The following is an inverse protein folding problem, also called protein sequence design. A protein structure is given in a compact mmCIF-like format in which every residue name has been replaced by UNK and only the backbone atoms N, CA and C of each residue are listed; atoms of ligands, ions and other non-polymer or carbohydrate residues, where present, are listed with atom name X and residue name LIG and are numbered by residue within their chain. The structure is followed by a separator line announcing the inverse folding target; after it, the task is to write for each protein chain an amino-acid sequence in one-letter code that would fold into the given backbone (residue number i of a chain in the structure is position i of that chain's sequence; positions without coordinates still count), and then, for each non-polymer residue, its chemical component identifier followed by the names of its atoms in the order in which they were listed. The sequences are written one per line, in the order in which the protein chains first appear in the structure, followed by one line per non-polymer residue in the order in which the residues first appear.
data_IF_753028016942
#
_entry.id   IF_753028016942
#
_cell.length_a   1.000
_cell.length_b   1.000
_cell.length_c   1.000
_cell.angle_alpha   90.00
_cell.angle_beta   90.00
_cell.angle_gamma   90.00
#
_symmetry.space_group_name_H-M   'P 1'
#
loop_
_entity.id
_entity.type
_entity.pdbx_description
1 polymer ?
#
# COMPACT_ATOMS: atom_id res chain seq x y z
N UNK A 1 -19.21 21.70 6.04
CA UNK A 1 -17.73 20.75 6.13
C UNK A 1 -17.10 21.53 4.42
N UNK A 2 -15.78 21.55 4.43
CA UNK A 2 -15.32 21.51 3.20
C UNK A 2 -15.04 20.25 2.28
N UNK A 3 -15.30 19.61 1.55
CA UNK A 3 -14.74 18.58 1.38
C UNK A 3 -13.81 17.90 0.36
N UNK A 4 -12.61 18.71 1.08
CA UNK A 4 -10.84 18.49 0.42
C UNK A 4 -10.20 17.65 1.12
N UNK A 5 -10.74 17.07 2.52
CA UNK A 5 -9.89 15.76 3.06
C UNK A 5 -10.09 14.70 2.88
N UNK A 6 -9.74 14.03 1.32
CA UNK A 6 -9.38 12.53 1.78
C UNK A 6 -8.79 12.76 0.14
N UNK A 7 -7.27 11.33 0.94
CA UNK A 7 -6.61 11.13 -0.56
C UNK A 7 -5.08 10.99 0.49
N UNK A 8 -4.95 9.56 1.35
CA UNK A 8 -3.46 9.51 1.69
C UNK A 8 -3.61 7.94 2.16
N UNK A 9 -4.70 7.23 1.70
CA UNK A 9 -4.54 5.96 2.41
C UNK A 9 -4.77 4.41 1.35
N UNK A 10 -4.30 5.11 0.07
CA UNK A 10 -4.10 3.69 -1.19
C UNK A 10 -2.56 3.33 -0.88
N UNK A 11 -2.20 2.67 -0.92
CA UNK A 11 -0.74 1.70 -1.41
C UNK A 11 0.12 0.98 -0.68
N UNK A 12 0.09 -0.25 -0.22
CA UNK A 12 0.94 -0.91 0.27
C UNK A 12 1.07 -2.49 -0.48
N UNK A 13 2.47 -2.77 -0.32
CA UNK A 13 2.99 -3.90 -0.80
C UNK A 13 4.02 -4.44 -2.32
N UNK A 14 5.24 -4.67 -2.05
CA UNK A 14 6.00 -5.52 -3.05
C UNK A 14 7.33 -4.55 -3.21
N UNK A 15 8.18 -5.55 -2.91
CA UNK A 15 9.69 -5.62 -2.83
C UNK A 15 10.50 -6.66 -3.07
N UNK A 16 12.11 -6.46 -3.35
CA UNK A 16 13.16 -7.14 -3.20
C UNK A 16 14.11 -6.94 -4.33
N UNK A 17 14.89 -8.31 -4.35
CA UNK A 17 16.46 -8.87 -4.47
C UNK A 17 16.99 -9.55 -5.11
N UNK A 18 18.32 -9.05 -5.72
CA UNK A 18 19.85 -9.54 -6.08
C UNK A 18 20.85 -8.55 -6.00
N UNK A 19 21.87 -8.50 -6.15
CA UNK A 19 23.09 -9.79 -5.86
C UNK A 19 24.69 -9.35 -5.19
N UNK A 20 24.86 -10.54 -4.26
CA UNK A 20 26.36 -10.29 -3.47
C UNK A 20 26.93 -11.89 -2.68
N UNK A 21 27.39 -12.54 -2.83
CA UNK A 21 27.54 -13.68 -2.22
C UNK A 21 27.32 -13.53 -0.30
N UNK A 22 25.66 -13.80 0.12
CA UNK A 22 25.01 -13.48 1.00
C UNK A 22 24.12 -14.84 1.03
N UNK A 23 23.01 -14.51 2.70
CA UNK A 23 21.68 -15.07 2.23
C UNK A 23 20.98 -15.64 1.58
N UNK A 24 20.48 -17.06 1.69
CA UNK A 24 19.48 -17.69 0.44
C UNK A 24 18.99 -16.29 -0.02
N UNK A 25 18.74 -15.92 -1.17
CA UNK A 25 17.95 -14.72 -2.00
C UNK A 25 16.63 -14.92 -1.89
N UNK A 26 15.89 -16.63 -1.82
CA UNK A 26 14.65 -16.39 -1.19
C UNK A 26 14.55 -16.19 -0.15
N UNK A 27 14.95 -16.44 1.25
CA UNK A 27 14.86 -15.79 2.83
C UNK A 27 15.18 -14.77 2.42
N UNK A 28 15.92 -13.70 1.99
CA UNK A 28 16.04 -12.67 1.86
C UNK A 28 15.33 -11.67 1.52
N UNK A 29 14.18 -12.15 0.53
CA UNK A 29 13.08 -11.21 -0.31
C UNK A 29 12.10 -12.03 1.01
N UNK A 30 12.04 -12.97 1.59
CA UNK A 30 11.09 -13.34 2.63
C UNK A 30 10.89 -12.33 4.02
N UNK A 31 12.24 -12.60 4.41
CA UNK A 31 12.77 -11.22 5.40
C UNK A 31 12.64 -9.77 5.11
N UNK A 32 12.71 -9.48 4.15
CA UNK A 32 12.02 -8.28 3.68
C UNK A 32 10.69 -7.49 3.39
N UNK A 33 9.93 -8.88 2.77
CA UNK A 33 8.54 -8.75 2.52
C UNK A 33 7.91 -8.60 3.72
N UNK A 34 8.19 -9.57 4.48
CA UNK A 34 8.08 -9.43 6.30
C UNK A 34 7.99 -8.03 7.19
N UNK A 35 9.78 -7.90 6.69
CA UNK A 35 9.78 -6.14 7.50
C UNK A 35 9.40 -5.14 6.63
N UNK A 36 8.55 -4.92 5.58
CA UNK A 36 7.93 -3.96 4.66
C UNK A 36 6.58 -4.32 5.11
N UNK A 37 6.06 -5.48 5.30
CA UNK A 37 4.11 -5.44 5.85
C UNK A 37 4.14 -4.19 6.88
N UNK A 38 5.14 -5.29 8.19
CA UNK A 38 5.36 -4.53 9.52
C UNK A 38 5.19 -2.82 9.51
N UNK A 39 6.48 -2.47 8.68
CA UNK A 39 6.28 -1.27 8.31
C UNK A 39 4.84 -0.60 7.78
N UNK A 40 4.18 -1.34 6.75
CA UNK A 40 3.31 -0.81 6.54
C UNK A 40 1.73 -0.92 6.98
N UNK A 41 1.73 -1.58 8.25
CA UNK A 41 1.27 -1.65 9.13
C UNK A 41 1.16 -0.83 10.37
N UNK A 42 2.55 -0.13 10.29
CA UNK A 42 2.84 0.95 11.42
C UNK A 42 2.56 2.23 10.54
N UNK A 43 2.13 2.38 8.88
CA UNK A 43 2.14 3.40 8.69
C UNK A 43 0.20 3.45 8.43
N UNK A 44 -0.02 2.51 8.14
CA UNK A 44 -1.84 2.34 7.96
C UNK A 44 -2.38 2.30 9.72
N UNK A 45 -1.89 2.47 10.77
CA UNK A 45 -2.24 2.55 12.20
C UNK A 45 -2.09 3.73 12.66
N UNK A 46 -0.89 4.52 12.23
CA UNK A 46 -0.94 5.91 12.37
C UNK A 46 -1.68 6.83 11.55
N UNK A 47 -1.92 6.86 10.26
CA UNK A 47 -2.78 7.18 9.61
C UNK A 47 -4.32 7.23 10.27
N UNK A 48 -5.05 5.47 10.54
CA UNK A 48 -6.11 5.74 11.47
C UNK A 48 -6.08 6.20 12.33
N UNK A 49 -5.16 6.41 13.75
CA UNK A 49 -5.18 7.41 14.61
C UNK A 49 -5.67 8.98 14.32
N UNK A 50 -4.40 9.21 13.23
CA UNK A 50 -4.94 10.70 12.54
C UNK A 50 -5.86 11.34 12.33
N UNK A 51 -6.58 10.44 11.42
CA UNK A 51 -8.02 10.36 10.79
C UNK A 51 -8.96 10.90 11.94
N UNK A 52 -9.21 9.72 12.88
CA UNK A 52 -9.65 9.68 13.95
C UNK A 52 -9.45 10.83 15.23
N UNK A 53 -8.39 11.50 14.97
CA UNK A 53 -8.17 12.51 15.50
C UNK A 53 -8.90 13.46 14.71
N UNK A 54 -8.78 13.88 13.60
CA UNK A 54 -9.59 14.81 12.67
C UNK A 54 -11.13 15.00 12.78
N UNK A 55 -11.67 13.58 13.37
CA UNK A 55 -13.19 13.46 13.23
C UNK A 55 -13.07 13.88 14.63
N UNK A 56 -12.12 14.16 15.62
CA UNK A 56 -12.79 14.28 16.85
C UNK A 56 -13.28 12.75 17.78
N UNK A 57 -13.21 11.80 17.32
CA UNK A 57 -13.20 10.50 18.10
C UNK A 57 -11.98 10.16 19.03
N UNK A 58 -10.84 10.63 18.72
CA UNK A 58 -10.27 10.58 19.96
C UNK A 58 -9.54 11.72 19.92
N UNK A 59 -8.74 12.09 21.54
CA UNK A 59 -8.21 12.74 22.05
C UNK A 59 -6.81 13.43 21.51
N UNK A 60 -6.22 14.57 20.94
CA UNK A 60 -5.03 14.85 20.49
C UNK A 60 -3.88 14.30 20.94
N UNK A 61 -3.75 13.38 22.02
CA UNK A 61 -2.81 13.21 23.21
C UNK A 61 -2.63 11.29 22.89
N UNK A 62 -3.91 11.15 22.79
CA UNK A 62 -3.97 9.49 22.45
C UNK A 62 -3.05 9.18 20.57
N UNK A 63 -4.01 10.36 19.99
CA UNK A 63 -3.50 10.15 18.48
C UNK A 63 -2.16 10.25 18.55
N UNK A 64 -0.88 11.45 19.45
CA UNK A 64 -0.22 12.08 19.19
C UNK A 64 0.91 10.75 19.95
N UNK A 65 0.64 9.88 21.08
CA UNK A 65 1.09 8.91 21.35
C UNK A 65 1.38 7.68 20.32
N UNK A 66 -0.06 7.09 19.75
CA UNK A 66 0.06 6.39 18.92
C UNK A 66 1.23 6.52 17.43
N UNK A 67 1.07 7.83 16.71
CA UNK A 67 1.85 8.43 16.00
C UNK A 67 2.98 8.45 16.19
N UNK A 68 3.51 8.72 17.46
CA UNK A 68 4.84 8.59 17.99
C UNK A 68 5.59 7.14 17.81
N UNK A 69 4.91 6.28 18.75
CA UNK A 69 5.17 5.17 18.59
C UNK A 69 5.41 4.51 17.48
N UNK A 70 4.37 4.26 16.44
CA UNK A 70 4.42 3.95 15.07
C UNK A 70 6.05 4.92 14.17
N UNK A 71 6.32 6.11 14.35
CA UNK A 71 7.00 6.79 13.85
C UNK A 71 8.47 6.32 14.91
N UNK A 72 8.34 5.95 15.75
CA UNK A 72 9.90 5.07 16.36
C UNK A 72 9.95 3.77 15.75
N UNK A 73 9.08 2.83 15.37
CA UNK A 73 8.91 1.70 14.71
C UNK A 73 9.57 1.66 13.14
N UNK A 74 8.78 2.55 12.65
CA UNK A 74 9.37 3.20 10.91
C UNK A 74 10.53 3.83 10.90
N UNK A 75 11.36 4.50 12.06
CA UNK A 75 12.67 4.99 11.74
C UNK A 75 13.58 3.56 12.32
N UNK A 76 13.12 2.61 13.25
CA UNK A 76 13.89 1.48 13.05
C UNK A 76 13.92 0.70 11.76
N UNK A 77 12.72 0.44 11.41
CA UNK A 77 12.89 -0.01 9.85
C UNK A 77 13.73 0.61 8.86
N UNK A 78 13.61 2.23 8.38
CA UNK A 78 14.27 2.57 8.11
C UNK A 78 15.90 2.35 8.29
N UNK A 79 16.55 2.58 9.44
CA UNK A 79 17.78 1.93 9.56
C UNK A 79 18.47 0.25 9.09
N UNK A 80 17.01 -0.64 9.59
CA UNK A 80 17.49 -1.46 8.72
C UNK A 80 17.29 -2.45 7.45
N UNK A 81 16.51 -1.28 6.44
CA UNK A 81 15.97 -1.11 5.10
C UNK A 81 17.44 -1.47 4.36
N UNK A 82 18.54 -0.98 4.58
CA UNK A 82 19.73 -0.91 3.93
C UNK A 82 20.32 -2.46 3.91
N UNK A 83 20.53 -3.05 5.04
CA UNK A 83 21.36 -4.48 5.46
C UNK A 83 19.73 -5.48 4.92
N UNK A 84 18.54 -5.18 4.71
CA UNK A 84 17.47 -6.13 4.23
C UNK A 84 17.59 -6.54 3.13
N UNK A 85 17.63 -5.32 2.06
CA UNK A 85 17.47 -4.96 0.83
C UNK A 85 18.37 -5.38 0.26
N UNK A 86 18.46 -6.51 -0.90
CA UNK A 86 19.28 -6.64 -1.64
C UNK A 86 19.86 -5.71 -2.55
N UNK A 87 21.42 -5.29 -3.42
CA UNK A 87 21.45 -3.97 -4.14
C UNK A 87 20.26 -3.56 -5.27
N UNK A 88 19.65 -4.01 -5.87
CA UNK A 88 18.62 -3.62 -6.86
C UNK A 88 17.26 -2.82 -6.11
N UNK A 89 17.39 -3.17 -4.85
CA UNK A 89 15.93 -3.00 -4.10
C UNK A 89 16.47 -1.39 -3.16
N UNK A 90 17.70 -1.64 -2.71
CA UNK A 90 17.89 -0.81 -1.47
C UNK A 90 17.71 1.21 -1.83
N UNK A 91 17.68 1.34 -3.16
CA UNK A 91 17.39 2.88 -3.17
C UNK A 91 16.23 2.89 -2.97
N UNK A 92 15.16 2.13 -3.53
CA UNK A 92 13.58 1.96 -3.58
C UNK A 92 13.09 1.91 -2.04
N UNK A 93 13.90 0.99 -1.51
CA UNK A 93 13.19 0.88 -0.17
C UNK A 93 13.26 1.66 0.92
N UNK A 94 15.00 2.30 0.62
CA UNK A 94 15.09 3.73 1.56
C UNK A 94 14.18 4.67 1.26
N UNK A 95 14.24 5.09 0.00
CA UNK A 95 13.18 6.27 -0.87
C UNK A 95 11.87 5.78 -0.15
N UNK A 96 11.29 4.87 -0.18
CA UNK A 96 9.62 4.88 0.41
C UNK A 96 10.34 4.75 2.54
N UNK A 97 10.81 4.46 2.68
CA UNK A 97 10.85 4.40 4.15
C UNK A 97 11.42 5.84 4.61
N UNK A 98 11.86 6.25 3.91
CA UNK A 98 11.78 7.85 4.15
C UNK A 98 10.50 8.40 3.67
N UNK A 99 10.03 8.27 2.84
CA UNK A 99 8.62 8.69 2.63
C UNK A 99 7.94 8.34 3.54
N UNK A 100 7.64 7.30 4.36
CA UNK A 100 6.52 6.97 5.10
C UNK A 100 6.56 8.09 6.38
N UNK A 101 8.15 7.68 6.42
CA UNK A 101 8.44 8.19 7.92
C UNK A 101 8.10 9.54 8.25
N UNK A 102 8.79 10.60 6.84
CA UNK A 102 8.05 11.91 6.64
C UNK A 102 6.44 12.28 6.75
N UNK A 103 5.92 11.05 5.85
CA UNK A 103 4.33 11.19 5.88
C UNK A 103 4.08 11.18 7.58
N UNK A 104 4.18 10.40 8.57
CA UNK A 104 4.32 10.16 10.02
C UNK A 104 4.60 11.21 11.00
N UNK A 105 6.16 11.88 10.38
CA UNK A 105 6.19 13.28 10.94
C UNK A 105 5.31 14.18 10.81
N UNK A 106 4.95 14.35 9.56
CA UNK A 106 4.07 15.64 9.09
C UNK A 106 1.99 15.17 9.96
N UNK A 107 2.12 13.79 9.91
CA UNK A 107 1.17 13.40 11.19
C UNK A 107 0.98 13.89 12.48
N UNK A 108 2.21 13.97 12.85
CA UNK A 108 2.52 14.13 14.22
C UNK A 108 2.80 15.46 14.49
N UNK A 109 3.35 16.69 13.88
CA UNK A 109 3.38 17.85 13.28
C UNK A 109 2.06 18.73 13.43
N UNK A 110 1.01 17.93 12.77
CA UNK A 110 0.30 18.71 12.54
C UNK A 110 -1.14 18.31 14.10
N UNK A 111 -1.01 17.32 14.01
CA UNK A 111 -1.40 16.32 15.71
C UNK A 111 -1.51 17.79 16.85
N UNK A 112 -0.39 18.06 16.82
CA UNK A 112 0.90 18.85 17.91
C UNK A 112 0.25 20.55 17.80
N UNK A 113 -0.07 21.12 15.95
CA UNK A 113 -0.80 22.01 16.12
C UNK A 113 -2.51 22.54 16.90
N UNK A 114 -2.14 23.35 17.62
CA UNK A 114 -3.43 23.68 17.97
C UNK A 114 -3.38 25.18 17.16
N UNK A 115 -4.54 25.53 16.38
CA UNK A 115 -5.58 24.79 15.86
C UNK A 115 -5.01 23.93 14.44
N UNK A 116 -5.25 22.79 13.85
CA UNK A 116 -4.71 21.99 13.31
C UNK A 116 -4.65 22.76 11.89
N UNK A 117 -3.92 22.98 11.16
CA UNK A 117 -3.51 24.02 10.46
C UNK A 117 -4.58 23.44 8.96
N UNK A 118 -4.90 24.70 8.28
CA UNK A 118 -5.58 24.24 6.82
C UNK A 118 -4.76 24.05 5.91
N UNK A 119 -4.73 22.25 5.42
CA UNK A 119 -4.04 21.87 4.33
C UNK A 119 -4.95 22.40 2.90
N UNK A 120 -3.50 23.22 2.31
CA UNK A 120 -3.39 23.53 0.89
C UNK A 120 -3.75 22.68 0.10
N UNK A 121 -4.55 22.76 -0.91
CA UNK A 121 -4.93 21.44 -2.14
C UNK A 121 -3.26 21.31 -3.00
N UNK A 122 -2.50 22.27 -3.08
CA UNK A 122 -0.91 21.81 -3.36
C UNK A 122 -0.15 20.63 -2.54
N UNK A 123 -0.65 21.15 -1.59
CA UNK A 123 0.17 20.31 -0.75
C UNK A 123 -0.17 18.31 -0.52
N UNK A 124 -1.67 18.82 -0.58
CA UNK A 124 -2.44 17.17 -0.82
C UNK A 124 -1.70 16.96 -2.10
N UNK A 125 -1.63 17.17 -3.24
CA UNK A 125 -1.31 16.91 -4.29
C UNK A 125 0.27 16.62 -4.88
N UNK A 126 1.16 17.19 -3.99
CA UNK A 126 2.49 17.03 -3.94
C UNK A 126 2.67 15.82 -3.39
N UNK A 127 2.26 15.79 -2.34
CA UNK A 127 2.25 14.53 -1.22
C UNK A 127 1.50 13.34 -1.62
N UNK A 128 0.63 13.01 -2.61
CA UNK A 128 -0.17 12.16 -3.81
C UNK A 128 0.77 11.43 -4.82
N UNK A 129 1.29 12.64 -5.37
CA UNK A 129 1.91 12.24 -6.44
C UNK A 129 3.40 11.82 -5.56
N UNK A 130 3.86 12.49 -4.81
CA UNK A 130 5.33 10.99 -3.88
C UNK A 130 4.56 10.14 -3.69
N UNK A 131 3.16 9.92 -3.28
CA UNK A 131 3.30 8.70 -2.68
C UNK A 131 3.10 7.53 -4.01
N UNK A 132 2.90 7.85 -5.45
CA UNK A 132 2.42 7.01 -6.44
C UNK A 132 3.64 7.09 -7.06
N UNK A 133 4.57 7.78 -7.14
CA UNK A 133 5.85 7.97 -7.70
C UNK A 133 6.41 6.70 -7.27
N UNK A 134 6.49 7.18 -5.77
CA UNK A 134 7.31 5.75 -5.11
C UNK A 134 7.20 4.77 -5.27
N UNK A 135 5.19 4.16 -5.29
CA UNK A 135 5.03 3.11 -5.43
C UNK A 135 5.24 2.42 -6.76
N UNK A 136 5.15 3.46 -8.03
CA UNK A 136 5.94 2.96 -8.82
C UNK A 136 7.37 2.01 -8.98
N UNK A 137 8.14 2.70 -8.50
CA UNK A 137 9.47 2.65 -8.71
C UNK A 137 9.55 1.21 -7.47
N UNK A 138 8.77 0.81 -6.32
CA UNK A 138 8.90 -0.52 -5.95
C UNK A 138 8.50 -1.26 -6.31
N UNK A 139 7.22 -1.37 -7.40
CA UNK A 139 6.45 -2.61 -8.38
C UNK A 139 7.47 -2.36 -9.15
N UNK A 140 8.32 -1.99 -9.96
CA UNK A 140 9.53 -2.09 -10.83
C UNK A 140 10.79 -2.61 -10.72
N UNK A 141 10.71 -2.54 -9.15
CA UNK A 141 11.84 -2.82 -8.69
C UNK A 141 11.58 -4.33 -8.12
N UNK A 142 10.36 -4.73 -7.97
CA UNK A 142 9.83 -6.07 -7.37
C UNK A 142 9.92 -6.79 -8.80
N UNK A 143 9.23 -6.10 -10.17
CA UNK A 143 9.42 -7.12 -11.13
C UNK A 143 10.48 -7.44 -11.67
N UNK A 144 11.76 -6.55 -11.83
CA UNK A 144 12.83 -6.75 -11.81
C UNK A 144 13.37 -8.73 -10.88
N UNK A 145 13.28 -8.15 -9.57
CA UNK A 145 13.46 -8.95 -8.67
C UNK A 145 12.97 -10.50 -9.24
N UNK A 146 11.22 -10.50 -9.41
CA UNK A 146 10.73 -11.44 -9.06
C UNK A 146 11.41 -13.13 -10.05
N UNK A 147 11.77 -12.01 -11.42
CA UNK A 147 12.43 -12.68 -11.97
C UNK A 147 13.98 -13.84 -11.96
N UNK A 148 14.48 -12.73 -11.06
CA UNK A 148 16.24 -13.36 -10.23
C UNK A 148 15.37 -14.29 -9.09
N UNK A 149 14.45 -14.21 -8.38
CA UNK A 149 14.21 -15.18 -7.47
C UNK A 149 13.59 -16.03 -7.76
N UNK A 150 12.90 -16.23 -9.16
CA UNK A 150 12.45 -16.96 -9.47
C UNK A 150 13.24 -18.18 -10.42
N UNK A 151 14.33 -17.56 -11.38
CA UNK A 151 15.44 -18.07 -11.94
C UNK A 151 16.39 -18.85 -10.84
N UNK A 152 16.20 -18.28 -9.48
CA UNK A 152 17.24 -19.08 -8.53
C UNK A 152 16.83 -20.07 -7.94
N UNK A 153 15.29 -20.41 -7.70
CA UNK A 153 14.68 -20.86 -7.19
C UNK A 153 14.27 -22.36 -7.73
N UNK A 154 15.25 -23.29 -6.97
CA UNK A 154 15.45 -24.92 -7.41
C UNK A 154 13.91 -25.51 -6.52
N UNK A 155 13.11 -25.05 -5.97
CA UNK A 155 11.81 -25.15 -5.29
C UNK A 155 11.03 -25.11 -6.37
N UNK A 156 10.21 -25.99 -7.17
CA UNK A 156 9.13 -26.19 -7.89
C UNK A 156 7.83 -24.96 -7.67
N UNK A 157 7.02 -25.34 -6.63
CA UNK A 157 6.55 -24.53 -5.87
C UNK A 157 6.90 -23.13 -5.14
N UNK A 158 7.71 -23.09 -5.08
CA UNK A 158 8.38 -21.78 -5.11
C UNK A 158 8.15 -20.79 -6.11
N UNK A 159 8.81 -21.71 -7.72
CA UNK A 159 8.94 -21.09 -9.07
C UNK A 159 7.77 -20.40 -9.05
N UNK A 160 6.62 -21.31 -8.85
CA UNK A 160 5.22 -21.37 -9.01
C UNK A 160 4.72 -19.97 -8.48
N UNK A 161 4.92 -19.73 -7.02
CA UNK A 161 4.92 -18.93 -6.22
C UNK A 161 4.68 -17.77 -7.11
N UNK A 162 6.13 -17.48 -7.35
CA UNK A 162 7.04 -16.44 -7.76
C UNK A 162 6.35 -16.06 -9.37
N UNK A 163 5.63 -17.15 -10.45
CA UNK A 163 5.22 -16.81 -11.19
C UNK A 163 3.68 -16.18 -11.38
N UNK A 164 3.25 -16.44 -10.14
CA UNK A 164 1.96 -16.29 -9.81
C UNK A 164 2.34 -14.63 -9.46
N UNK A 165 2.88 -14.25 -8.71
CA UNK A 165 3.05 -13.09 -8.18
C UNK A 165 3.80 -12.03 -9.23
N UNK A 166 4.31 -12.78 -10.18
CA UNK A 166 4.34 -11.48 -11.34
C UNK A 166 3.56 -11.45 -12.09
N UNK A 167 2.51 -12.73 -12.11
CA UNK A 167 1.39 -12.17 -13.17
C UNK A 167 0.44 -11.21 -12.21
N UNK A 168 0.68 -11.18 -10.87
CA UNK A 168 -0.27 -10.14 -10.05
C UNK A 168 0.43 -8.35 -10.44
N UNK A 169 1.59 -8.27 -11.21
CA UNK A 169 2.00 -6.67 -11.21
C UNK A 169 1.27 -6.37 -12.35
N UNK A 170 0.95 -6.69 -13.32
CA UNK A 170 0.23 -5.54 -14.27
C UNK A 170 -0.80 -5.26 -13.68
N UNK A 171 -1.77 -6.14 -12.84
CA UNK A 171 -2.35 -5.02 -12.26
C UNK A 171 -2.63 -4.58 -10.94
N UNK A 172 -1.48 -4.81 -9.86
CA UNK A 172 -1.42 -3.84 -9.33
C UNK A 172 -0.57 -2.82 -9.77
N UNK A 173 -0.25 -2.57 -11.28
CA UNK A 173 -0.07 -1.78 -12.15
C UNK A 173 -1.00 -0.68 -12.30
N UNK A 174 -1.89 -1.48 -12.88
CA UNK A 174 -3.07 -0.97 -13.12
C UNK A 174 -4.14 -0.44 -11.54
N UNK A 175 -4.31 -0.62 -10.96
CA UNK A 175 -4.42 -0.45 -9.14
C UNK A 175 -3.53 0.79 -9.19
N UNK A 176 -2.64 1.19 -9.27
CA UNK A 176 -1.84 2.26 -9.03
C UNK A 176 -2.11 3.68 -10.18
N UNK A 177 -2.54 3.09 -11.32
CA UNK A 177 -2.93 4.04 -12.39
C UNK A 177 -4.73 4.76 -11.92
N UNK A 178 -4.98 3.51 -11.72
CA UNK A 178 -6.66 4.02 -11.26
C UNK A 178 -6.63 4.67 -9.86
N UNK A 179 -5.11 4.73 -9.18
CA UNK A 179 -5.22 5.67 -8.02
C UNK A 179 -4.73 7.03 -8.57
N UNK A 180 -3.99 7.05 -9.93
CA UNK A 180 -3.78 8.65 -10.61
C UNK A 180 -4.97 8.90 -11.11
N UNK A 181 -5.74 8.33 -11.90
CA UNK A 181 -7.20 8.94 -11.86
C UNK A 181 -7.93 9.11 -11.34
N UNK A 182 -8.08 8.58 -10.06
CA UNK A 182 -8.78 9.28 -9.04
C UNK A 182 -8.37 10.14 -8.23
N UNK A 183 -7.22 10.53 -7.89
CA UNK A 183 -6.70 11.80 -7.77
C UNK A 183 -6.91 13.17 -8.84
N UNK A 184 -6.24 12.63 -9.97
CA UNK A 184 -6.77 13.80 -11.09
C UNK A 184 -8.43 14.10 -11.28
N UNK A 185 -9.50 13.28 -11.16
CA UNK A 185 -10.74 13.42 -11.35
C UNK A 185 -10.74 14.17 -9.91
N UNK A 186 -10.12 14.32 -8.64
CA UNK A 186 -10.68 15.28 -7.43
C UNK A 186 -9.97 16.43 -7.59
N UNK A 187 -8.79 16.62 -8.50
CA UNK A 187 -8.30 18.13 -9.24
C UNK A 187 -9.09 18.42 -9.54
N UNK A 188 -9.83 17.84 -10.78
CA UNK A 188 -10.33 18.39 -12.08
C UNK A 188 -11.50 18.98 -11.54
N UNK A 189 -12.16 18.32 -10.78
CA UNK A 189 -13.69 17.78 -9.91
C UNK A 189 -14.37 17.07 -11.46
N UNK A 190 -13.51 16.37 -11.58
CA UNK A 190 -14.12 15.74 -13.20
C UNK A 190 -15.14 14.73 -12.90
N UNK A 191 -16.17 14.95 -12.49
CA UNK A 191 -17.41 13.91 -12.82
C UNK A 191 -18.05 12.89 -13.48
N UNK A 192 -17.84 12.86 -14.76
CA UNK A 192 -17.08 12.53 -15.81
C UNK A 192 -16.43 11.09 -15.83
N UNK A 193 -15.30 11.00 -14.98
CA UNK A 193 -14.37 10.21 -14.54
C UNK A 193 -14.93 9.18 -14.80
N UNK A 194 -14.69 7.70 -15.00
CA UNK A 194 -15.16 6.12 -15.34
C UNK A 194 -14.55 5.11 -14.03
N UNK A 195 -14.20 6.24 -13.05
CA UNK A 195 -13.64 5.10 -11.48
C UNK A 195 -14.32 3.83 -11.33
N UNK A 196 -15.21 3.96 -11.44
CA UNK A 196 -15.95 2.19 -10.97
C UNK A 196 -15.72 1.58 -12.65
N UNK A 197 -16.19 1.79 -13.72
CA UNK A 197 -15.93 1.12 -14.75
C UNK A 197 -14.32 0.41 -15.02
N UNK A 198 -13.45 1.62 -14.34
CA UNK A 198 -11.95 0.86 -14.32
C UNK A 198 -11.91 0.14 -13.17
N UNK A 199 -12.38 0.65 -11.62
CA UNK A 199 -12.23 -0.71 -11.06
C UNK A 199 -12.79 -1.65 -11.09
N UNK A 200 -13.98 -1.97 -12.06
CA UNK A 200 -14.93 -3.30 -12.41
C UNK A 200 -13.53 -4.20 -13.14
N UNK A 201 -13.02 -3.05 -14.08
CA UNK A 201 -12.17 -4.15 -15.13
C UNK A 201 -11.19 -4.61 -14.36
N UNK A 202 -10.59 -3.60 -13.72
CA UNK A 202 -9.42 -4.36 -12.44
C UNK A 202 -9.98 -5.60 -11.86
N UNK A 203 -10.83 -5.45 -11.24
CA UNK A 203 -11.18 -6.85 -10.52
C UNK A 203 -11.37 -7.87 -11.68
N UNK A 204 -11.86 -7.76 -12.74
CA UNK A 204 -12.22 -8.75 -13.84
C UNK A 204 -10.51 -9.39 -14.17
N UNK A 205 -9.57 -8.36 -14.54
CA UNK A 205 -8.01 -8.83 -14.81
C UNK A 205 -7.78 -9.85 -13.97
N UNK A 206 -7.81 -9.19 -12.42
CA UNK A 206 -7.71 -10.22 -11.78
C UNK A 206 -7.96 -11.36 -11.00
N UNK A 207 -9.51 -11.69 -10.98
CA UNK A 207 -10.40 -12.69 -11.01
C UNK A 207 -9.86 -13.71 -12.27
N UNK A 208 -9.44 -13.26 -13.37
CA UNK A 208 -8.76 -13.95 -14.38
C UNK A 208 -7.54 -14.97 -14.66
N UNK A 209 -6.71 -14.43 -13.32
CA UNK A 209 -5.69 -15.07 -13.00
C UNK A 209 -5.86 -15.61 -12.12
N UNK A 210 -5.04 -17.64 -12.87
CA UNK A 210 -4.78 -18.68 -12.08
C UNK A 210 -4.29 -19.05 -11.29
N UNK A 211 -4.29 -18.76 -10.53
CA UNK A 211 -3.07 -19.18 -9.01
C UNK A 211 -3.01 -21.09 -9.02
N UNK A 212 -1.98 -20.92 -8.62
CA UNK A 212 -1.33 -22.65 -8.00
C UNK A 212 -2.67 -22.61 -6.60
N UNK A 213 -2.85 -24.33 -6.61
CA UNK A 213 -3.66 -24.51 -5.34
C UNK A 213 -3.53 -23.96 -4.26
N UNK A 214 -2.04 -23.57 -3.85
CA UNK A 214 -1.67 -23.36 -2.37
C UNK A 214 -1.83 -21.79 -2.30
N UNK A 215 -2.17 -20.86 -3.23
CA UNK A 215 -2.02 -19.94 -3.69
C UNK A 215 -3.56 -19.21 -3.45
N UNK A 216 -4.59 -20.21 -3.68
CA UNK A 216 -5.40 -19.97 -3.99
C UNK A 216 -6.53 -18.80 -2.64
N UNK A 217 -6.51 -19.17 -1.78
CA UNK A 217 -6.88 -18.61 -0.51
C UNK A 217 -6.37 -16.81 -0.36
N UNK A 218 -4.66 -16.76 -0.69
CA UNK A 218 -4.42 -15.86 -0.90
C UNK A 218 -4.64 -14.81 -2.16
N UNK A 219 -5.10 -15.39 -3.39
CA UNK A 219 -5.74 -14.95 -4.49
C UNK A 219 -6.93 -14.62 -4.47
N UNK A 220 -7.47 -14.83 -3.41
CA UNK A 220 -9.30 -14.53 -3.21
C UNK A 220 -8.94 -13.51 -1.84
N UNK A 221 -8.00 -13.36 -1.45
CA UNK A 221 -8.16 -12.03 -0.78
C UNK A 221 -8.07 -10.76 -1.91
N UNK A 222 -7.25 -11.20 -2.48
CA UNK A 222 -6.25 -10.04 -4.10
C UNK A 222 -7.90 -9.56 -4.13
N UNK A 223 -8.56 -10.51 -5.27
CA UNK A 223 -9.77 -10.45 -5.69
C UNK A 223 -10.61 -9.43 -4.22
N UNK A 224 -10.95 -10.26 -3.03
CA UNK A 224 -12.09 -9.30 -2.06
C UNK A 224 -11.62 -8.00 -2.45
N UNK A 225 -10.07 -7.51 -2.48
CA UNK A 225 -9.72 -6.05 -1.86
C UNK A 225 -10.04 -5.68 -3.76
N UNK A 226 -10.16 -5.90 -4.59
CA UNK A 226 -10.14 -5.51 -5.37
C UNK A 226 -11.85 -4.89 -6.39
N UNK A 227 -12.69 -5.88 -5.33
CA UNK A 227 -13.86 -5.46 -5.33
C UNK A 227 -14.65 -4.23 -3.96
N UNK A 228 -14.01 -3.90 -2.98
CA UNK A 228 -13.18 -2.89 -2.42
C UNK A 228 -12.76 -1.91 -2.43
N UNK A 229 -12.35 -1.97 -3.68
CA UNK A 229 -11.34 -0.73 -4.84
C UNK A 229 -12.81 -0.32 -5.27
N UNK A 230 -13.37 -1.14 -5.89
CA UNK A 230 -14.70 -0.37 -6.89
C UNK A 230 -15.56 0.03 -5.98
N UNK A 231 -16.16 -0.38 -4.81
CA UNK A 231 -16.89 0.26 -3.67
C UNK A 231 -16.04 2.19 -3.67
N UNK A 232 -15.02 1.47 -3.03
CA UNK A 232 -14.50 3.25 -2.95
C UNK A 232 -14.10 4.08 -4.08
N UNK A 233 -13.99 3.51 -5.51
CA UNK A 233 -14.10 4.01 -6.40
C UNK A 233 -15.42 4.88 -6.76
N UNK A 234 -16.39 4.02 -6.55
CA UNK A 234 -18.17 4.73 -6.27
C UNK A 234 -18.02 6.00 -5.08
N UNK A 235 -17.63 5.58 -4.08
CA UNK A 235 -17.61 6.53 -3.11
C UNK A 235 -16.43 7.86 -3.62
N UNK A 236 -16.19 7.64 -4.34
CA UNK A 236 -14.67 8.63 -4.77
C UNK A 236 -15.46 9.56 -6.05
N UNK A 237 -16.45 8.77 -6.57
CA UNK A 237 -17.46 9.16 -7.56
C UNK A 237 -17.83 10.20 -7.26
N UNK A 238 -19.12 9.92 -6.03
CA UNK A 238 -20.16 10.40 -5.65
C UNK A 238 -19.34 12.04 -4.81
N UNK A 239 -18.32 11.82 -3.73
CA UNK A 239 -18.02 12.96 -3.31
C UNK A 239 -17.06 13.95 -4.16
N UNK A 240 -16.93 13.17 -5.47
CA UNK A 240 -16.40 14.45 -6.58
C UNK A 240 -17.76 15.29 -6.98
N UNK A 241 -18.74 14.51 -7.18
CA UNK A 241 -20.07 15.00 -7.60
C UNK A 241 -20.95 15.64 -7.00
N UNK A 242 -21.19 15.07 -5.31
CA UNK A 242 -21.71 15.45 -4.27
C UNK A 242 -21.67 15.79 -3.43
N UNK A 243 -20.37 16.82 -2.72
CA UNK A 243 -19.56 16.81 -1.78
C UNK A 243 -20.21 17.16 -0.44
N UNK A 244 -21.14 16.54 -0.61
CA UNK A 244 -22.22 16.64 1.10
C UNK A 244 -21.21 16.14 1.97
N UNK A 245 -21.85 16.00 3.19
CA UNK A 245 -20.74 15.03 4.86
C UNK A 245 -21.63 13.65 3.96
N UNK A 246 -22.20 13.58 3.76
CA UNK A 246 -22.37 11.72 4.10
C UNK A 246 -21.56 11.11 2.83
N UNK A 247 -21.48 11.41 1.63
CA UNK A 247 -20.65 11.16 0.53
C UNK A 247 -19.18 11.20 1.05
N UNK A 248 -18.61 12.06 1.96
CA UNK A 248 -17.63 12.73 2.12
C UNK A 248 -16.87 11.24 3.29
N UNK A 249 -17.99 11.05 4.20
CA UNK A 249 -18.05 10.25 5.07
C UNK A 249 -18.03 8.71 4.40
N UNK A 250 -18.18 8.07 3.99
CA UNK A 250 -18.79 6.59 2.73
C UNK A 250 -17.38 6.85 1.95
N UNK A 251 -16.76 8.07 1.49
CA UNK A 251 -15.37 7.70 1.20
C UNK A 251 -14.32 7.35 2.15
N UNK A 252 -14.21 8.12 3.44
CA UNK A 252 -13.39 7.52 4.70
C UNK A 252 -13.90 6.20 5.04
N UNK A 253 -15.01 5.89 5.15
CA UNK A 253 -14.80 4.33 5.82
C UNK A 253 -14.75 3.14 4.10
N UNK A 254 -14.63 3.83 3.36
CA UNK A 254 -14.20 2.82 2.64
C UNK A 254 -13.15 2.93 1.88
N UNK A 255 -12.24 4.16 2.51
CA UNK A 255 -10.53 3.88 2.19
C UNK A 255 -10.27 3.48 3.49
N UNK A 256 -10.89 3.41 5.30
CA UNK A 256 -10.70 2.04 5.63
C UNK A 256 -10.49 0.68 5.31
N UNK A 257 -12.04 0.18 5.01
CA UNK A 257 -11.87 -0.92 3.94
C UNK A 257 -10.96 -1.60 3.45
N UNK A 258 -10.79 -0.65 2.31
CA UNK A 258 -9.87 -1.24 1.39
C UNK A 258 -8.60 -1.65 1.76
N UNK A 259 -8.39 -0.68 2.64
CA UNK A 259 -6.52 -0.40 3.24
C UNK A 259 -6.27 -1.74 4.28
N UNK A 260 -7.58 -2.43 4.97
CA UNK A 260 -7.81 -3.48 5.57
C UNK A 260 -7.73 -4.70 5.00
N UNK A 261 -8.18 -4.77 3.43
CA UNK A 261 -8.42 -5.56 2.67
C UNK A 261 -7.05 -5.59 1.83
N UNK A 262 -6.29 -4.67 1.82
CA UNK A 262 -4.83 -4.63 0.85
C UNK A 262 -4.19 -5.16 1.76
N UNK A 263 -3.77 -4.74 3.35
CA UNK A 263 -2.52 -5.39 4.39
C UNK A 263 -2.79 -7.03 4.36
N UNK A 264 -4.44 -7.39 4.55
CA UNK A 264 -4.63 -8.75 4.12
C UNK A 264 -3.98 -9.80 3.34
N UNK A 265 -4.47 -8.99 2.47
CA UNK A 265 -4.16 -9.86 1.14
C UNK A 265 -2.67 -9.97 0.62
N UNK A 266 -1.67 -9.15 1.23
CA UNK A 266 -0.66 -8.95 1.30
C UNK A 266 0.40 -10.16 2.31
N UNK A 267 -0.59 -10.11 3.42
CA UNK A 267 -0.21 -11.07 4.76
C UNK A 267 0.15 -12.16 4.09
N UNK A 268 -1.39 -12.62 3.65
CA UNK A 268 -1.18 -14.17 3.02
C UNK A 268 -0.83 -14.87 2.15
N UNK A 269 -0.14 -13.53 1.18
CA UNK A 269 1.13 -14.13 0.21
C UNK A 269 2.26 -14.44 0.72
N UNK A 270 2.31 -13.45 1.63
CA UNK A 270 3.45 -13.86 2.30
C UNK A 270 3.55 -14.83 3.28
N UNK A 271 2.33 -15.46 4.07
CA UNK A 271 1.85 -16.75 4.61
C UNK A 271 1.86 -17.71 3.85
N UNK A 272 1.99 -18.24 2.63
CA UNK A 272 1.93 -18.58 1.47
C UNK A 272 3.80 -18.41 1.45
N UNK A 273 4.47 -17.69 1.07
CA UNK A 273 5.77 -17.57 0.36
C UNK A 273 6.90 -17.92 2.16
N UNK A 274 6.05 -17.85 3.25
CA UNK A 274 6.71 -18.42 4.57
C UNK A 274 6.93 -20.19 4.71
N UNK A 275 5.47 -20.34 4.24
CA UNK A 275 5.37 -21.60 4.10
C UNK A 275 5.98 -22.73 2.97
N UNK A 276 6.52 -22.19 2.07
CA UNK A 276 7.16 -23.14 0.80
C UNK A 276 9.13 -22.77 1.34
N UNK A 277 8.98 -21.83 2.10
CA UNK A 277 10.56 -21.71 2.46
C UNK A 277 10.97 -22.29 3.84
N UNK A 278 9.80 -22.45 4.31
CA UNK A 278 10.25 -23.22 5.99
C UNK A 278 9.94 -24.51 5.53
N UNK A 279 11.46 -25.21 5.79
CA UNK A 279 11.52 -26.74 5.35
C UNK A 279 11.23 -27.11 6.41
N UNK A 280 10.13 -28.58 6.20
CA UNK A 280 9.64 -29.44 7.04
C UNK A 280 10.94 -29.76 7.84
N UNK A 281 10.88 -29.73 8.92
CA UNK A 281 11.94 -30.83 10.21
C UNK A 281 12.00 -32.07 9.74
#
# INVERSE_FOLDING_TARGET
MKPRQLLAGILGGLLGSALAAGPDPRVQDLRLEEQISQAQKLSVEAGQAYQEWLNGRIKPKAAETLVESRLQGMAAFQGQAATLAAPVSQTSVRHWARMQKQELQYYLTDIRQKPPQPRTQALLQQRWQNAVEIQSDLLETRRRQLQVVEKQSGNPRAVAYYRWRAQMLPVLQAELNLARDVAQAFQQQNQTARLTGKALALHDLAAAIQPPAFCKQAHQLYVERFVTLGRLCASAQQAISAPDQDSVSNLQDDEEVYRKKALASDDASLAVLSSLLSKPR
#
